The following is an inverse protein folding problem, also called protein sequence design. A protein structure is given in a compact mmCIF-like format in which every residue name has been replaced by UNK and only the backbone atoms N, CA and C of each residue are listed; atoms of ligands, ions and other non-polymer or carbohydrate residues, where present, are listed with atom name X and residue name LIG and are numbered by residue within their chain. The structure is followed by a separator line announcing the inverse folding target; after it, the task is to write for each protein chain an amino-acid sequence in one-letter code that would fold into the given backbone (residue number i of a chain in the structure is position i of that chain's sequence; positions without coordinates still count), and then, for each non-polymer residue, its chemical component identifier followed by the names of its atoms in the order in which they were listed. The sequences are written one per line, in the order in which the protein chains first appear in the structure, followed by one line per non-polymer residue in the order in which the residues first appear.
data_IF_763101248227
#
_entry.id   IF_763101248227
#
_cell.length_a   1.000
_cell.length_b   1.000
_cell.length_c   1.000
_cell.angle_alpha   90.00
_cell.angle_beta   90.00
_cell.angle_gamma   90.00
#
_symmetry.space_group_name_H-M   'P 1'
#
loop_
_entity.id
_entity.type
_entity.pdbx_description
1 polymer ?
#
# COMPACT_ATOMS: atom_id res chain seq x y z
N UNK A 1 -36.05 0.03 -0.66
CA UNK A 1 -34.63 0.67 -0.42
C UNK A 1 -33.69 0.14 -2.02
N UNK A 2 -33.20 1.07 -2.10
CA UNK A 2 -32.55 1.18 -3.39
C UNK A 2 -30.84 0.45 -2.98
N UNK A 3 -30.40 -0.04 -3.96
CA UNK A 3 -29.50 -0.82 -4.44
C UNK A 3 -27.98 0.34 -4.08
N UNK A 4 -26.93 0.08 -4.21
CA UNK A 4 -25.93 0.67 -4.35
C UNK A 4 -25.07 1.18 -5.26
N UNK A 5 -25.62 0.43 -6.87
CA UNK A 5 -25.49 0.32 -8.03
C UNK A 5 -26.42 1.07 -8.23
N UNK A 6 -27.65 0.93 -8.02
CA UNK A 6 -28.86 2.18 -8.69
C UNK A 6 -28.89 3.42 -8.16
N UNK A 7 -28.20 3.74 -6.77
CA UNK A 7 -28.11 4.55 -6.29
C UNK A 7 -26.44 5.65 -6.93
N UNK A 8 -25.38 4.51 -7.25
CA UNK A 8 -24.39 5.14 -8.11
C UNK A 8 -24.66 5.85 -9.42
N UNK A 9 -25.67 4.48 -10.08
CA UNK A 9 -26.03 5.12 -11.88
C UNK A 9 -26.84 6.89 -11.45
N UNK A 10 -27.89 6.90 -10.65
CA UNK A 10 -28.77 7.90 -10.39
C UNK A 10 -27.18 9.43 -10.69
N UNK A 11 -26.55 9.15 -9.51
CA UNK A 11 -25.72 10.02 -9.12
C UNK A 11 -24.39 10.06 -10.52
N UNK A 12 -24.03 9.80 -11.29
CA UNK A 12 -23.18 9.55 -12.52
C UNK A 12 -24.24 10.09 -13.45
N UNK A 13 -25.45 9.89 -13.73
CA UNK A 13 -26.27 9.84 -14.64
C UNK A 13 -26.52 11.88 -14.87
N UNK A 14 -26.85 12.45 -14.21
CA UNK A 14 -26.93 13.87 -13.45
C UNK A 14 -25.39 14.47 -13.78
N UNK A 15 -24.44 14.03 -13.76
CA UNK A 15 -23.26 14.58 -14.03
C UNK A 15 -22.71 14.80 -15.18
N UNK A 16 -22.06 16.45 -15.42
CA UNK A 16 -21.58 16.43 -16.69
C UNK A 16 -20.45 15.81 -16.88
N UNK A 17 -20.69 16.06 -18.73
CA UNK A 17 -19.54 14.61 -19.29
C UNK A 17 -18.21 14.39 -18.33
N UNK A 18 -17.44 16.29 -18.80
CA UNK A 18 -16.23 16.29 -17.96
C UNK A 18 -15.96 15.58 -16.96
N UNK A 19 -17.31 15.93 -15.48
CA UNK A 19 -17.27 14.78 -14.48
C UNK A 19 -17.17 13.55 -14.33
N UNK A 20 -17.71 12.62 -15.71
CA UNK A 20 -18.09 11.52 -15.78
C UNK A 20 -16.73 10.88 -15.50
N UNK A 21 -15.92 11.84 -16.48
CA UNK A 21 -14.42 11.35 -16.53
C UNK A 21 -13.78 11.37 -15.34
N UNK A 22 -13.39 12.16 -14.54
CA UNK A 22 -13.27 12.26 -13.34
C UNK A 22 -13.29 10.86 -12.24
N UNK A 23 -14.72 10.74 -12.60
CA UNK A 23 -15.36 9.21 -11.73
C UNK A 23 -14.31 7.74 -12.32
N UNK A 24 -14.83 7.93 -13.75
CA UNK A 24 -14.14 6.76 -14.00
C UNK A 24 -12.49 6.42 -13.64
N UNK A 25 -11.80 8.11 -13.50
CA UNK A 25 -10.75 7.53 -12.94
C UNK A 25 -10.26 7.46 -11.98
N UNK A 26 -11.52 8.03 -10.77
CA UNK A 26 -10.96 7.71 -9.78
C UNK A 26 -11.29 6.45 -9.18
N UNK A 27 -12.72 5.81 -9.81
CA UNK A 27 -12.56 4.50 -9.49
C UNK A 27 -11.46 3.70 -10.22
N UNK A 28 -10.89 4.00 -11.23
CA UNK A 28 -10.08 3.35 -11.74
C UNK A 28 -8.92 3.29 -10.27
N UNK A 29 -8.22 4.40 -10.20
CA UNK A 29 -7.61 4.82 -9.32
C UNK A 29 -7.63 3.79 -7.69
N UNK A 30 -8.87 3.45 -7.19
CA UNK A 30 -9.19 2.70 -6.28
C UNK A 30 -8.60 1.65 -6.34
N UNK A 31 -9.33 1.13 -7.74
CA UNK A 31 -8.98 -0.26 -8.09
C UNK A 31 -7.20 -0.96 -7.87
N UNK A 32 -6.46 0.17 -8.79
CA UNK A 32 -5.11 -0.06 -8.71
C UNK A 32 -4.13 0.01 -7.26
N UNK A 33 -4.92 0.78 -6.56
CA UNK A 33 -4.69 1.18 -4.79
C UNK A 33 -4.67 -0.03 -4.03
N UNK A 34 -6.15 -0.65 -4.12
CA UNK A 34 -6.22 -1.55 -3.21
C UNK A 34 -4.94 -2.21 -3.02
N UNK A 35 -4.48 -2.32 -2.00
CA UNK A 35 -2.92 -3.56 -1.92
C UNK A 35 -3.79 -4.51 -2.22
N UNK A 36 -3.14 -5.22 -2.91
CA UNK A 36 -2.55 -6.78 -3.67
C UNK A 36 -2.41 -7.44 -1.74
N UNK A 37 -3.08 -7.65 -1.20
CA UNK A 37 -2.39 -8.71 0.22
C UNK A 37 -1.61 -9.74 0.34
N UNK A 38 -1.55 -10.19 -1.19
CA UNK A 38 -0.39 -11.12 -1.71
C UNK A 38 1.00 -10.66 -1.96
N UNK A 39 0.85 -9.76 -3.26
CA UNK A 39 2.36 -8.98 -3.13
C UNK A 39 2.02 -7.67 -2.19
N UNK A 40 1.92 -7.29 -0.97
CA UNK A 40 2.45 -6.82 -0.17
C UNK A 40 3.22 -7.68 1.03
N UNK A 41 2.23 -9.20 0.93
CA UNK A 41 3.06 -9.97 1.78
C UNK A 41 4.40 -10.79 1.35
N UNK A 42 4.29 -10.57 0.28
CA UNK A 42 5.82 -11.20 -0.93
C UNK A 42 6.55 -9.88 -0.62
N UNK A 43 6.45 -8.68 -0.66
CA UNK A 43 7.39 -7.31 -0.91
C UNK A 43 8.05 -7.55 0.59
N UNK A 44 6.94 -7.55 1.62
CA UNK A 44 7.38 -8.21 3.41
C UNK A 44 8.44 -9.64 3.21
N UNK A 45 8.28 -10.76 3.12
CA UNK A 45 8.93 -11.36 2.52
C UNK A 45 10.05 -11.42 2.27
N UNK A 46 10.56 -10.86 0.79
CA UNK A 46 11.52 -10.19 0.09
C UNK A 46 12.40 -9.19 0.84
N UNK A 47 11.63 -8.52 1.64
CA UNK A 47 12.24 -7.50 2.76
C UNK A 47 12.92 -8.43 3.92
N UNK A 48 12.43 -8.82 4.25
CA UNK A 48 12.97 -10.09 5.38
C UNK A 48 14.36 -11.01 5.13
N UNK A 49 14.38 -11.14 4.24
CA UNK A 49 15.08 -11.98 3.10
C UNK A 49 16.80 -10.93 2.40
N UNK A 50 16.39 -10.16 2.48
CA UNK A 50 17.59 -9.18 2.68
C UNK A 50 17.74 -8.32 3.37
N UNK A 51 17.03 -8.25 3.96
CA UNK A 51 17.75 -8.15 5.92
C UNK A 51 18.26 -8.74 6.28
N UNK A 52 17.94 -10.11 6.35
CA UNK A 52 18.67 -11.44 6.69
C UNK A 52 20.43 -11.43 6.22
N UNK A 53 20.63 -11.61 4.78
CA UNK A 53 21.34 -11.45 3.95
C UNK A 53 22.22 -10.53 4.34
N UNK A 54 21.94 -9.12 4.87
CA UNK A 54 22.52 -8.16 5.19
C UNK A 54 23.09 -8.09 6.60
N UNK A 55 22.54 -8.61 7.55
CA UNK A 55 23.27 -9.45 8.97
C UNK A 55 24.69 -10.24 8.63
N UNK A 56 24.24 -11.34 7.35
CA UNK A 56 25.27 -12.36 7.36
C UNK A 56 26.30 -11.69 6.46
N UNK A 57 26.20 -10.63 6.09
CA UNK A 57 27.42 -9.89 4.64
C UNK A 57 28.29 -9.38 6.06
N UNK A 58 27.51 -8.38 6.73
CA UNK A 58 28.19 -7.35 7.36
C UNK A 58 28.71 -7.79 8.96
N UNK A 59 28.30 -9.37 9.20
CA UNK A 59 28.35 -9.89 10.61
C UNK A 59 27.65 -9.05 11.93
N UNK A 60 26.51 -8.30 11.42
CA UNK A 60 25.90 -7.49 12.09
C UNK A 60 25.25 -8.49 13.51
N UNK A 61 26.24 -8.17 14.81
CA UNK A 61 25.77 -8.51 16.00
C UNK A 61 24.43 -7.94 16.58
N UNK A 62 24.07 -8.42 17.68
CA UNK A 62 23.20 -8.01 18.79
C UNK A 62 23.41 -6.76 19.32
N UNK A 63 25.08 -6.87 19.51
CA UNK A 63 25.56 -5.62 20.42
C UNK A 63 25.69 -4.59 19.47
N UNK A 64 26.04 -4.42 18.32
CA UNK A 64 25.63 -3.55 16.95
C UNK A 64 23.98 -2.77 16.96
N UNK A 65 23.56 -4.00 16.95
CA UNK A 65 22.02 -3.43 16.89
C UNK A 65 21.54 -2.30 17.95
N UNK A 66 22.22 -2.79 19.14
CA UNK A 66 21.33 -2.05 20.59
C UNK A 66 22.48 -1.32 20.56
N UNK A 67 23.40 -0.39 20.07
CA UNK A 67 24.45 0.54 20.10
C UNK A 67 23.24 1.20 19.10
N UNK A 68 22.85 1.06 18.16
CA UNK A 68 22.22 2.34 16.89
C UNK A 68 21.34 2.30 17.60
N UNK A 69 20.15 1.40 18.61
CA UNK A 69 19.29 1.67 19.18
C UNK A 69 18.70 2.81 20.04
N UNK A 70 20.31 2.62 20.71
CA UNK A 70 20.77 3.45 21.74
C UNK A 70 20.95 5.03 21.28
N UNK A 71 21.96 5.02 20.53
CA UNK A 71 21.86 6.18 19.73
C UNK A 71 21.14 7.14 19.03
N UNK A 72 19.85 6.53 18.29
CA UNK A 72 18.89 6.94 18.04
C UNK A 72 18.01 7.61 19.13
N UNK A 73 18.12 7.03 20.24
CA UNK A 73 17.27 7.24 21.01
C UNK A 73 17.46 8.37 22.83
N UNK A 74 18.34 8.90 22.21
CA UNK A 74 19.42 9.69 22.85
C UNK A 74 19.18 11.49 22.40
#
# INVERSE_FOLDING_TARGET
MTTFEETLLREIATLPESRQADVLAFVRFLKISLPNEEKVRDDFKDALEDARATVKEFNITQEDIDAEIRAVRA
#
